data_IF_381744560679
#
_entry.id   IF_381744560679
#
_cell.length_a   1.000
_cell.length_b   1.000
_cell.length_c   1.000
_cell.angle_alpha   90.00
_cell.angle_beta   90.00
_cell.angle_gamma   90.00
#
_symmetry.space_group_name_H-M   'P 1'
#
loop_
_entity.id
_entity.type
_entity.pdbx_description
1 polymer ?
#
# COMPACT_ATOMS: atom_id res chain seq x y z
N UNK A 1 -12.60 -58.99 75.55
CA UNK A 1 -11.15 -59.21 75.81
C UNK A 1 -10.81 -58.66 74.83
N UNK A 2 -9.53 -57.75 75.16
CA UNK A 2 -8.46 -56.37 74.66
C UNK A 2 -9.00 -56.08 73.20
N UNK A 3 -8.39 -54.60 73.32
CA UNK A 3 -7.93 -53.70 74.09
C UNK A 3 -7.46 -52.09 73.06
N UNK A 4 -8.01 -51.36 73.66
CA UNK A 4 -6.39 -50.15 73.19
C UNK A 4 -6.51 -49.85 71.78
N UNK A 5 -6.37 -48.80 71.40
CA UNK A 5 -6.23 -47.43 71.90
C UNK A 5 -6.61 -46.30 70.84
N UNK A 6 -7.47 -44.80 71.77
CA UNK A 6 -7.51 -43.97 71.64
C UNK A 6 -5.88 -43.10 71.34
N UNK A 7 -6.27 -42.81 70.03
CA UNK A 7 -4.82 -41.37 69.87
C UNK A 7 -5.51 -40.32 68.87
N UNK A 8 -5.86 -39.09 69.77
CA UNK A 8 -6.07 -37.84 69.25
C UNK A 8 -5.12 -37.05 68.46
N UNK A 9 -5.14 -36.65 67.46
CA UNK A 9 -4.52 -35.60 66.76
C UNK A 9 -5.31 -34.71 66.03
N UNK A 10 -5.07 -33.62 66.34
CA UNK A 10 -5.97 -31.96 66.04
C UNK A 10 -5.21 -31.70 64.62
N UNK A 11 -5.62 -31.62 63.59
CA UNK A 11 -5.46 -31.07 62.63
C UNK A 11 -6.00 -30.37 61.74
N UNK A 12 -6.38 -29.38 61.12
CA UNK A 12 -7.14 -28.58 60.46
C UNK A 12 -6.76 -28.87 58.99
N UNK A 13 -7.51 -29.34 58.06
CA UNK A 13 -7.94 -29.66 56.58
C UNK A 13 -8.70 -28.63 56.61
N UNK A 14 -8.35 -27.75 55.78
CA UNK A 14 -9.43 -26.51 54.97
C UNK A 14 -9.83 -27.64 53.78
N UNK A 15 -11.66 -27.77 53.90
CA UNK A 15 -12.06 -28.32 52.30
C UNK A 15 -11.56 -27.14 51.55
N UNK A 16 -10.77 -27.20 50.18
CA UNK A 16 -11.36 -26.51 49.39
C UNK A 16 -11.84 -28.04 48.11
N UNK A 17 -13.54 -27.75 47.66
CA UNK A 17 -13.51 -28.83 46.53
C UNK A 17 -12.84 -28.33 45.52
N UNK A 18 -12.19 -29.83 45.55
CA UNK A 18 -11.37 -29.92 43.97
C UNK A 18 -12.83 -30.90 43.28
N UNK A 19 -13.21 -30.37 42.77
CA UNK A 19 -14.19 -30.67 41.45
C UNK A 19 -13.42 -31.74 40.49
N UNK A 20 -13.20 -32.96 40.34
CA UNK A 20 -13.19 -34.01 39.84
C UNK A 20 -13.42 -33.28 38.34
N UNK A 21 -12.83 -32.73 37.49
CA UNK A 21 -13.26 -32.76 35.69
C UNK A 21 -11.91 -33.02 35.26
N UNK A 22 -12.25 -33.98 34.60
CA UNK A 22 -11.29 -35.00 33.65
C UNK A 22 -10.16 -34.65 33.41
N UNK A 23 -8.90 -34.66 33.54
CA UNK A 23 -8.09 -34.67 33.08
C UNK A 23 -7.56 -35.19 31.63
N UNK A 24 -8.08 -34.19 30.54
CA UNK A 24 -7.94 -34.69 28.70
C UNK A 24 -7.92 -33.78 28.49
N UNK A 25 -7.20 -32.36 28.31
CA UNK A 25 -7.14 -31.71 27.14
C UNK A 25 -5.98 -30.54 27.32
N UNK A 26 -5.20 -31.12 27.37
CA UNK A 26 -4.19 -30.55 27.01
C UNK A 26 -3.80 -30.52 25.40
N UNK A 27 -4.11 -30.22 24.61
CA UNK A 27 -3.70 -30.26 23.07
C UNK A 27 -2.45 -29.59 22.66
N UNK A 28 -1.31 -30.39 23.05
CA UNK A 28 -0.21 -29.75 22.85
C UNK A 28 -0.35 -30.32 21.30
N UNK A 29 0.23 -28.57 20.94
CA UNK A 29 0.36 -28.55 19.29
C UNK A 29 2.20 -29.04 19.32
N UNK A 30 2.61 -29.96 19.60
CA UNK A 30 3.66 -30.87 19.55
C UNK A 30 3.39 -30.98 18.12
N UNK A 31 4.52 -30.73 17.12
CA UNK A 31 4.69 -31.07 15.91
C UNK A 31 5.14 -32.47 16.13
N UNK A 32 4.99 -33.08 14.68
CA UNK A 32 6.03 -34.43 14.82
C UNK A 32 7.30 -34.35 14.83
N UNK A 33 8.38 -35.66 14.91
CA UNK A 33 9.41 -35.26 15.09
C UNK A 33 9.87 -35.54 13.23
N UNK A 34 10.67 -34.49 12.96
CA UNK A 34 11.22 -34.08 11.70
C UNK A 34 10.73 -33.44 11.14
N UNK A 35 9.21 -32.76 11.74
CA UNK A 35 8.29 -31.69 10.91
C UNK A 35 9.12 -30.62 10.77
N UNK A 36 8.80 -29.63 9.15
CA UNK A 36 9.14 -28.54 9.55
C UNK A 36 8.44 -27.49 10.44
N UNK A 37 9.09 -26.64 11.05
CA UNK A 37 8.44 -25.79 12.12
C UNK A 37 8.37 -24.46 11.28
N UNK A 38 7.11 -24.12 11.22
CA UNK A 38 6.65 -22.76 10.37
C UNK A 38 5.80 -21.62 11.31
N UNK A 39 6.06 -20.19 11.04
CA UNK A 39 5.43 -19.43 11.90
C UNK A 39 4.95 -18.61 10.56
N UNK A 40 4.10 -17.54 10.76
CA UNK A 40 3.79 -16.58 10.17
C UNK A 40 3.14 -15.06 10.77
N UNK A 41 3.67 -14.30 9.80
CA UNK A 41 2.98 -13.21 10.40
C UNK A 41 2.63 -12.62 8.67
N UNK A 42 1.60 -11.40 8.68
CA UNK A 42 1.52 -10.53 7.59
C UNK A 42 2.21 -9.03 7.76
N UNK A 43 2.73 -8.76 7.29
CA UNK A 43 3.82 -6.75 7.28
C UNK A 43 2.64 -5.99 7.46
N UNK A 44 2.33 -5.10 8.53
CA UNK A 44 1.72 -4.24 8.93
C UNK A 44 0.30 -4.30 9.75
N UNK A 45 0.27 -5.24 10.20
CA UNK A 45 -1.33 -5.39 10.99
C UNK A 45 -0.53 -6.04 12.17
N UNK A 46 -1.20 -5.26 13.22
CA UNK A 46 -0.77 -5.06 14.57
C UNK A 46 -1.78 -5.62 15.74
N UNK A 47 -2.90 -5.51 15.40
CA UNK A 47 -4.28 -6.32 15.87
C UNK A 47 -5.69 -7.03 15.43
N UNK A 48 -5.76 -8.33 16.09
CA UNK A 48 -6.80 -9.15 16.11
C UNK A 48 -7.12 -10.12 14.62
N UNK A 49 -7.51 -11.23 14.88
CA UNK A 49 -7.98 -12.33 13.90
C UNK A 49 -9.35 -12.53 14.03
N UNK A 50 -9.95 -13.33 13.10
CA UNK A 50 -9.51 -13.80 11.65
C UNK A 50 -10.20 -13.21 10.32
N UNK A 51 -9.94 -12.70 9.24
CA UNK A 51 -10.55 -12.71 7.94
C UNK A 51 -9.23 -11.53 7.37
N UNK A 52 -8.91 -11.49 6.24
CA UNK A 52 -8.61 -10.36 5.37
C UNK A 52 -9.76 -9.39 4.78
N UNK A 53 -9.73 -8.23 6.11
CA UNK A 53 -10.95 -7.73 5.88
C UNK A 53 -10.66 -6.97 4.35
N UNK A 54 -11.81 -5.96 4.46
CA UNK A 54 -11.90 -5.26 2.92
C UNK A 54 -10.66 -4.30 3.08
N UNK A 55 -10.13 -4.35 3.73
CA UNK A 55 -8.56 -3.45 3.81
C UNK A 55 -7.36 -4.07 4.03
N UNK A 56 -7.60 -5.34 3.93
CA UNK A 56 -6.21 -6.52 3.46
C UNK A 56 -5.69 -7.05 4.84
N UNK A 57 -6.51 -6.31 6.23
CA UNK A 57 -6.01 -6.74 7.47
C UNK A 57 -6.02 -7.89 7.62
N UNK A 58 -5.22 -8.71 8.62
CA UNK A 58 -5.69 -10.22 9.67
C UNK A 58 -4.47 -11.19 9.84
N UNK A 59 -4.92 -12.06 9.81
CA UNK A 59 -3.58 -13.09 10.11
C UNK A 59 -4.34 -14.62 9.48
N UNK A 60 -3.68 -15.10 9.13
CA UNK A 60 -3.86 -16.65 9.19
C UNK A 60 -4.75 -17.48 9.78
N UNK A 61 -5.30 -18.27 9.68
CA UNK A 61 -6.44 -18.99 10.77
C UNK A 61 -6.58 -20.62 9.68
N UNK A 62 -6.10 -21.34 10.62
CA UNK A 62 -6.15 -23.05 10.89
C UNK A 62 -7.41 -23.21 9.46
N UNK A 63 -6.51 -23.65 8.17
CA UNK A 63 -7.47 -24.34 7.17
C UNK A 63 -7.29 -23.60 5.87
N UNK A 64 -6.92 -21.65 5.84
CA UNK A 64 -6.25 -21.73 5.07
C UNK A 64 -5.62 -21.72 3.98
N UNK A 65 -5.57 -21.83 2.84
CA UNK A 65 -5.11 -22.14 1.81
C UNK A 65 -4.23 -21.34 1.16
N UNK A 66 -2.75 -21.78 1.05
CA UNK A 66 -1.70 -21.11 0.45
C UNK A 66 -0.84 -22.49 -1.21
N UNK A 67 -0.63 -21.50 -1.96
CA UNK A 67 0.28 -22.26 -2.61
C UNK A 67 1.50 -21.88 -2.40
N UNK A 68 2.73 -22.68 -2.32
CA UNK A 68 3.84 -22.82 -1.72
C UNK A 68 4.60 -23.81 -2.28
N UNK A 69 6.41 -22.95 -2.79
CA UNK A 69 7.15 -23.83 -3.48
C UNK A 69 7.64 -24.21 -2.26
N UNK A 70 9.27 -25.24 -2.30
CA UNK A 70 10.05 -25.32 -1.78
C UNK A 70 11.07 -26.36 -2.42
N UNK A 71 12.35 -25.51 -2.50
CA UNK A 71 13.53 -25.94 -2.99
C UNK A 71 14.80 -25.55 -2.21
N UNK A 72 15.62 -26.92 -2.57
CA UNK A 72 16.84 -26.45 -2.62
C UNK A 72 17.72 -26.16 -3.62
N UNK A 73 18.43 -25.21 -3.16
CA UNK A 73 19.60 -24.67 -4.35
C UNK A 73 18.97 -23.75 -5.68
N UNK A 74 19.70 -23.70 -6.75
CA UNK A 74 19.46 -23.79 -8.25
C UNK A 74 18.67 -24.97 -8.83
N UNK A 75 18.14 -25.74 -7.80
CA UNK A 75 17.00 -27.14 -8.46
C UNK A 75 15.92 -26.41 -9.09
N UNK A 76 15.36 -26.75 -10.12
CA UNK A 76 14.30 -26.54 -11.04
C UNK A 76 12.64 -26.42 -9.85
N UNK A 77 12.33 -25.43 -9.44
CA UNK A 77 11.55 -25.28 -7.75
C UNK A 77 10.53 -26.36 -8.63
N UNK A 78 9.85 -26.76 -7.15
CA UNK A 78 8.99 -27.86 -7.17
C UNK A 78 7.59 -27.14 -7.91
N UNK A 79 6.52 -28.02 -7.57
CA UNK A 79 5.75 -27.79 -7.88
C UNK A 79 4.81 -26.84 -6.74
N UNK A 80 3.61 -26.00 -7.46
CA UNK A 80 2.83 -25.58 -6.51
C UNK A 80 1.93 -25.80 -5.61
N UNK A 81 2.58 -26.75 -4.19
CA UNK A 81 1.58 -27.37 -3.67
C UNK A 81 1.06 -26.74 -2.99
N UNK A 82 -0.75 -27.68 -2.27
CA UNK A 82 -1.47 -26.80 -1.50
C UNK A 82 -0.69 -27.00 0.03
N UNK A 83 -0.83 -26.09 0.74
CA UNK A 83 -0.76 -25.87 1.95
C UNK A 83 -1.92 -25.32 2.54
N UNK A 84 -2.13 -26.45 3.85
CA UNK A 84 -3.56 -25.72 5.04
C UNK A 84 -2.74 -25.24 6.27
N UNK A 85 -3.04 -23.95 6.33
CA UNK A 85 -2.02 -23.17 7.44
C UNK A 85 -2.85 -24.29 8.94
N UNK A 86 -2.11 -24.81 9.93
CA UNK A 86 -1.82 -25.34 10.63
C UNK A 86 -3.04 -27.07 10.21
N UNK A 87 -2.89 -27.28 9.29
CA UNK A 87 -2.95 -28.78 9.22
C UNK A 87 -2.13 -29.47 8.29
N UNK A 88 -1.58 -28.94 7.16
CA UNK A 88 -0.56 -29.65 6.41
C UNK A 88 0.73 -29.71 7.20
N UNK A 89 1.18 -30.96 7.58
CA UNK A 89 2.75 -31.11 8.42
C UNK A 89 3.92 -31.43 6.81
N UNK A 90 4.79 -30.65 6.62
CA UNK A 90 5.85 -31.10 5.99
C UNK A 90 7.21 -31.80 6.90
N UNK A 91 7.39 -32.16 6.07
CA UNK A 91 8.70 -33.13 7.12
C UNK A 91 10.31 -32.78 5.99
N UNK A 92 11.06 -32.71 6.53
CA UNK A 92 12.77 -32.50 6.62
C UNK A 92 13.10 -33.44 5.05
N UNK A 93 13.04 -34.50 5.78
CA UNK A 93 13.11 -36.01 4.89
C UNK A 93 12.30 -36.02 3.12
N UNK A 94 11.17 -35.23 3.29
CA UNK A 94 10.55 -34.95 1.93
C UNK A 94 11.41 -33.57 1.19
N UNK A 95 11.90 -33.26 1.89
CA UNK A 95 12.56 -31.44 1.49
C UNK A 95 14.08 -31.64 1.14
N UNK A 96 14.78 -31.85 2.16
CA UNK A 96 16.29 -31.94 1.95
C UNK A 96 16.38 -31.90 3.59
N UNK A 97 17.53 -33.19 4.21
CA UNK A 97 18.07 -33.05 5.44
C UNK A 97 19.63 -32.63 5.31
N UNK A 98 20.29 -31.64 4.56
CA UNK A 98 21.79 -31.92 4.44
C UNK A 98 21.89 -30.29 3.71
N UNK A 99 20.64 -29.89 2.80
CA UNK A 99 20.90 -28.50 2.17
C UNK A 99 19.72 -27.26 3.07
N UNK A 100 20.12 -26.39 3.17
CA UNK A 100 18.91 -25.07 3.19
C UNK A 100 17.51 -25.47 2.37
N UNK A 101 16.37 -25.38 2.11
CA UNK A 101 15.45 -24.96 1.68
C UNK A 101 14.73 -23.98 1.57
N UNK A 102 14.44 -23.15 0.75
CA UNK A 102 13.74 -21.90 0.45
C UNK A 102 12.23 -22.49 0.05
N UNK A 103 11.38 -21.56 1.18
CA UNK A 103 10.09 -21.65 1.44
C UNK A 103 9.37 -20.56 0.49
N UNK A 104 8.74 -20.53 -0.47
CA UNK A 104 8.06 -19.29 -1.33
C UNK A 104 6.55 -19.76 -1.55
N UNK A 105 5.40 -19.08 -0.67
CA UNK A 105 4.62 -19.14 -0.18
C UNK A 105 3.54 -17.94 -1.07
N UNK A 106 2.09 -18.18 -1.40
CA UNK A 106 1.52 -17.09 -1.83
C UNK A 106 0.06 -17.34 -1.26
N UNK A 107 -0.84 -16.31 -1.04
CA UNK A 107 -2.28 -16.22 -0.78
C UNK A 107 -2.79 -14.87 -1.47
N UNK A 108 -4.17 -15.59 -2.27
CA UNK A 108 -4.88 -16.79 -1.98
C UNK A 108 -4.30 -18.04 -3.00
N UNK A 109 -4.33 -19.05 -2.56
CA UNK A 109 -3.57 -20.32 -3.81
C UNK A 109 -4.13 -20.05 -5.33
N UNK A 110 -3.29 -19.43 -5.70
CA UNK A 110 -3.33 -20.09 -7.17
C UNK A 110 -3.61 -21.22 -7.74
N UNK A 111 -4.91 -21.88 -8.58
CA UNK A 111 -5.62 -22.95 -8.52
C UNK A 111 -5.05 -23.23 -10.49
N UNK A 112 -5.01 -22.32 -10.96
CA UNK A 112 -4.83 -22.32 -12.10
C UNK A 112 -3.41 -22.83 -12.41
N UNK A 113 -3.23 -23.33 -13.73
CA UNK A 113 -1.85 -23.84 -14.06
C UNK A 113 -0.69 -22.94 -14.09
N UNK A 114 0.16 -23.24 -13.50
CA UNK A 114 1.22 -22.52 -13.27
C UNK A 114 2.53 -23.00 -14.54
N UNK A 115 2.58 -22.03 -15.83
CA UNK A 115 3.81 -22.33 -16.41
C UNK A 115 4.93 -22.17 -16.15
N UNK A 116 5.32 -20.98 -15.58
CA UNK A 116 6.79 -20.73 -15.25
C UNK A 116 6.30 -19.53 -13.84
N UNK A 117 6.43 -19.95 -12.89
CA UNK A 117 5.95 -19.44 -11.55
C UNK A 117 7.46 -18.09 -11.39
N UNK A 118 8.59 -18.11 -12.18
CA UNK A 118 9.16 -17.23 -12.10
C UNK A 118 8.54 -16.12 -13.10
N UNK A 119 7.39 -16.13 -13.95
CA UNK A 119 7.22 -15.35 -14.51
C UNK A 119 5.74 -15.39 -14.79
N UNK A 120 4.99 -15.18 -13.42
CA UNK A 120 3.72 -15.97 -13.41
C UNK A 120 2.66 -13.78 -13.71
N UNK A 121 1.84 -14.23 -14.91
CA UNK A 121 0.61 -12.89 -15.35
C UNK A 121 -0.42 -12.81 -13.91
N UNK A 122 -0.43 -11.97 -13.01
CA UNK A 122 -1.04 -11.78 -11.99
C UNK A 122 -1.99 -10.57 -12.33
N UNK A 123 -3.38 -11.10 -12.45
CA UNK A 123 -4.68 -10.29 -12.48
C UNK A 123 -5.62 -10.13 -11.69
N UNK A 124 -5.72 -8.88 -10.61
CA UNK A 124 -6.33 -8.78 -9.03
C UNK A 124 -8.09 -8.65 -10.00
N UNK A 125 -8.43 -9.43 -9.06
CA UNK A 125 -10.06 -9.40 -9.54
C UNK A 125 -10.42 -9.55 -8.21
N UNK A 126 -11.83 -8.42 -7.66
CA UNK A 126 -12.38 -8.69 -6.63
C UNK A 126 -13.45 -9.39 -6.56
N UNK A 127 -14.27 -10.01 -7.54
CA UNK A 127 -15.14 -10.52 -7.71
C UNK A 127 -15.10 -12.38 -7.21
N UNK A 128 -13.52 -13.14 -7.36
CA UNK A 128 -12.89 -13.92 -6.98
C UNK A 128 -12.45 -14.10 -5.69
N UNK A 129 -12.46 -12.59 -5.19
CA UNK A 129 -11.67 -12.83 -4.41
C UNK A 129 -9.67 -12.60 -4.22
N UNK A 130 -9.25 -12.50 -5.13
CA UNK A 130 -7.90 -12.59 -5.89
C UNK A 130 -7.61 -11.18 -6.17
N UNK A 131 -8.11 -10.15 -5.78
CA UNK A 131 -7.81 -8.56 -6.08
C UNK A 131 -6.30 -8.74 -4.72
N UNK A 132 -6.04 -9.20 -3.65
CA UNK A 132 -4.91 -8.84 -3.12
C UNK A 132 -4.40 -10.00 -2.98
N UNK A 133 -2.57 -10.35 -3.51
CA UNK A 133 -1.96 -11.21 -3.40
C UNK A 133 -1.11 -10.79 -2.43
N UNK A 134 -0.70 -11.85 -1.45
CA UNK A 134 0.05 -12.23 -0.88
C UNK A 134 1.37 -12.67 -1.03
N UNK A 135 2.80 -12.94 -0.37
CA UNK A 135 3.87 -13.39 -0.69
C UNK A 135 4.63 -13.22 0.18
N UNK A 136 5.30 -14.50 0.34
CA UNK A 136 6.65 -14.42 1.87
C UNK A 136 7.48 -15.80 1.22
N UNK A 137 8.80 -15.47 1.49
CA UNK A 137 9.84 -15.86 1.08
C UNK A 137 11.13 -16.37 2.53
N UNK A 138 11.01 -17.44 2.72
CA UNK A 138 12.41 -17.53 3.91
C UNK A 138 13.41 -18.81 3.72
N UNK A 139 14.62 -18.80 4.25
CA UNK A 139 15.14 -20.04 3.70
C UNK A 139 16.11 -20.21 5.24
N UNK A 140 15.86 -22.07 5.11
CA UNK A 140 16.09 -22.37 6.43
C UNK A 140 16.38 -24.06 6.22
N UNK A 141 17.82 -24.27 6.97
CA UNK A 141 18.26 -26.08 7.06
C UNK A 141 17.44 -26.41 8.08
N UNK A 142 17.30 -28.24 8.23
CA UNK A 142 17.08 -28.65 9.33
C UNK A 142 17.20 -28.09 10.70
N UNK A 143 15.75 -28.19 11.19
CA UNK A 143 15.70 -28.06 12.72
C UNK A 143 15.46 -26.62 12.89
N UNK A 144 15.56 -25.62 11.90
CA UNK A 144 15.29 -24.28 12.06
C UNK A 144 14.22 -24.04 11.98
N UNK A 145 13.64 -22.88 12.35
CA UNK A 145 12.07 -22.65 11.97
C UNK A 145 12.16 -21.86 10.81
N UNK A 146 11.28 -21.79 9.84
CA UNK A 146 10.51 -21.19 9.14
C UNK A 146 9.54 -20.05 8.98
N UNK A 147 10.17 -18.85 9.31
CA UNK A 147 9.48 -17.41 9.32
C UNK A 147 9.02 -16.89 8.29
N UNK A 148 7.85 -17.68 7.80
CA UNK A 148 7.19 -16.23 6.72
C UNK A 148 6.49 -15.57 7.26
N UNK A 149 7.36 -14.21 6.47
CA UNK A 149 6.57 -12.75 6.66
C UNK A 149 5.98 -12.55 5.09
N UNK A 150 4.06 -12.61 5.27
CA UNK A 150 3.47 -12.14 4.10
C UNK A 150 3.34 -10.65 3.90
N UNK A 151 3.61 -10.25 2.70
CA UNK A 151 3.69 -8.64 2.04
C UNK A 151 2.41 -8.73 1.08
N UNK A 152 2.17 -7.63 1.29
CA UNK A 152 1.18 -7.28 -0.06
C UNK A 152 1.95 -6.97 -1.36
N UNK A 153 1.45 -7.87 -2.13
CA UNK A 153 1.68 -7.63 -3.55
C UNK A 153 1.28 -6.43 -5.06
N UNK A 154 -0.08 -6.11 -4.47
CA UNK A 154 -0.65 -5.67 -5.03
C UNK A 154 -0.38 -4.14 -4.96
N UNK A 155 -0.92 -3.16 -5.36
CA UNK A 155 -1.26 -1.63 -4.69
C UNK A 155 -2.45 -1.32 -4.54
N UNK A 156 -2.57 -0.64 -3.14
CA UNK A 156 -3.98 -0.20 -2.88
C UNK A 156 -4.19 1.30 -3.33
N UNK A 157 -5.60 1.47 -3.82
CA UNK A 157 -5.78 2.67 -4.86
C UNK A 157 -6.79 3.24 -4.02
N UNK A 158 -6.83 4.58 -3.00
CA UNK A 158 -8.20 5.01 -2.67
C UNK A 158 -8.48 6.22 -3.20
N UNK A 159 -9.43 6.72 -3.35
CA UNK A 159 -9.90 8.02 -4.07
C UNK A 159 -10.85 8.39 -2.80
N UNK A 160 -10.94 9.63 -2.79
CA UNK A 160 -11.87 10.55 -1.53
C UNK A 160 -12.22 11.82 -2.06
N UNK A 161 -13.35 11.84 -2.09
CA UNK A 161 -14.04 13.12 -2.84
C UNK A 161 -14.64 14.36 -1.99
N UNK A 162 -14.34 15.58 -2.01
CA UNK A 162 -14.80 16.15 -1.29
C UNK A 162 -15.50 17.44 -2.17
N UNK A 163 -16.46 18.12 -1.61
CA UNK A 163 -17.05 19.17 -2.65
C UNK A 163 -16.72 20.10 -2.10
N UNK A 164 -15.88 21.56 -3.34
CA UNK A 164 -15.70 22.69 -2.85
C UNK A 164 -16.25 23.45 -3.55
N UNK A 165 -15.67 24.85 -4.00
CA UNK A 165 -16.46 25.87 -4.34
C UNK A 165 -18.03 25.26 -5.60
N UNK A 166 -18.42 25.92 -5.18
CA UNK A 166 -19.81 26.05 -6.10
C UNK A 166 -20.46 24.49 -5.69
N UNK A 167 -20.04 23.36 -5.35
CA UNK A 167 -20.94 21.90 -4.97
C UNK A 167 -21.70 22.29 -3.76
N UNK A 168 -22.54 23.42 -3.71
CA UNK A 168 -23.43 23.49 -2.55
C UNK A 168 -24.45 22.88 -2.55
N UNK A 169 -24.64 21.79 -1.30
CA UNK A 169 -25.29 20.59 -1.00
C UNK A 169 -25.20 19.69 -1.97
N UNK A 170 -24.45 19.51 -2.71
CA UNK A 170 -23.82 18.05 -3.31
C UNK A 170 -23.91 17.13 -2.82
N UNK A 171 -24.41 15.73 -2.64
CA UNK A 171 -23.90 14.86 -1.97
C UNK A 171 -23.19 13.83 -2.90
N UNK A 172 -22.21 13.74 -2.52
CA UNK A 172 -20.94 12.80 -3.36
C UNK A 172 -21.50 11.04 -3.47
N UNK A 173 -22.16 10.82 -2.40
CA UNK A 173 -22.56 9.20 -2.52
C UNK A 173 -22.78 8.26 -3.64
N UNK A 174 -23.26 9.19 -4.77
CA UNK A 174 -23.58 8.55 -6.02
C UNK A 174 -22.53 9.02 -6.47
N UNK A 175 -21.27 9.83 -6.73
CA UNK A 175 -20.16 9.95 -7.67
C UNK A 175 -19.99 8.47 -8.39
N UNK A 176 -19.55 8.42 -9.44
CA UNK A 176 -19.11 7.53 -10.38
C UNK A 176 -17.61 8.20 -10.70
N UNK A 177 -16.85 7.09 -9.99
CA UNK A 177 -15.05 6.97 -10.15
C UNK A 177 -14.81 6.10 -11.53
N UNK A 178 -14.46 6.64 -12.56
CA UNK A 178 -13.49 5.27 -13.50
C UNK A 178 -12.17 5.35 -13.43
N UNK A 179 -11.06 4.89 -13.67
CA UNK A 179 -9.99 4.51 -13.98
C UNK A 179 -9.76 4.57 -15.36
N UNK A 180 -10.48 5.73 -16.00
CA UNK A 180 -10.58 6.08 -17.43
C UNK A 180 -10.25 7.69 -17.99
N UNK A 181 -10.02 7.81 -18.95
CA UNK A 181 -9.58 9.08 -19.59
C UNK A 181 -11.20 9.95 -20.16
N UNK A 182 -11.33 11.29 -20.55
CA UNK A 182 -12.29 11.90 -20.95
C UNK A 182 -13.83 10.81 -21.61
N UNK A 183 -12.81 10.66 -22.58
CA UNK A 183 -13.76 9.49 -23.39
C UNK A 183 -14.02 8.27 -23.65
N UNK A 184 -14.10 8.19 -21.62
CA UNK A 184 -13.58 6.25 -21.20
C UNK A 184 -12.76 5.51 -22.25
N UNK A 185 -11.70 5.91 -22.34
CA UNK A 185 -10.69 5.37 -22.37
C UNK A 185 -9.61 4.66 -21.26
N UNK A 186 -9.45 3.73 -21.30
CA UNK A 186 -9.17 2.66 -20.14
C UNK A 186 -7.46 3.07 -19.52
N UNK A 187 -7.28 3.91 -18.75
CA UNK A 187 -6.06 4.23 -18.24
C UNK A 187 -5.39 3.27 -17.55
N UNK A 188 -5.15 2.22 -16.98
CA UNK A 188 -4.88 1.77 -16.12
C UNK A 188 -4.57 -0.15 -16.80
N UNK A 189 -3.50 -1.00 -16.38
CA UNK A 189 -3.12 -1.94 -16.90
C UNK A 189 -4.12 -2.97 -15.71
N UNK A 190 -4.54 -4.00 -16.25
CA UNK A 190 -5.27 -5.19 -15.71
C UNK A 190 -5.06 -6.07 -14.98
N UNK A 191 -3.14 -6.16 -15.04
CA UNK A 191 -2.34 -7.30 -13.82
C UNK A 191 -0.54 -7.00 -14.39
N UNK A 192 -0.17 -7.99 -13.74
CA UNK A 192 1.68 -7.60 -13.88
C UNK A 192 1.72 -8.87 -13.43
N UNK A 193 3.23 -9.00 -14.33
CA UNK A 193 4.19 -10.12 -13.80
C UNK A 193 4.59 -10.39 -12.87
N UNK A 194 4.60 -11.11 -11.96
CA UNK A 194 5.17 -11.61 -10.33
C UNK A 194 5.82 -12.65 -11.02
N UNK A 195 7.47 -12.53 -10.13
CA UNK A 195 7.81 -13.84 -9.71
C UNK A 195 7.47 -14.33 -8.13
N UNK A 196 6.33 -15.81 -8.60
CA UNK A 196 5.96 -16.16 -7.17
C UNK A 196 7.03 -17.02 -6.65
N UNK A 197 8.32 -17.03 -6.42
CA UNK A 197 9.66 -17.69 -6.22
C UNK A 197 9.94 -16.26 -5.59
N UNK A 198 10.23 -15.40 -5.69
CA UNK A 198 10.99 -14.30 -5.11
C UNK A 198 9.75 -13.16 -4.51
N UNK A 199 8.48 -13.17 -4.97
CA UNK A 199 7.83 -11.91 -4.81
C UNK A 199 8.05 -10.79 -5.76
N UNK A 200 9.31 -10.82 -6.37
CA UNK A 200 8.82 -9.45 -7.28
C UNK A 200 8.01 -9.43 -8.14
N UNK A 201 8.07 -8.13 -8.34
CA UNK A 201 7.32 -7.66 -9.71
C UNK A 201 8.03 -6.65 -10.75
N UNK A 202 7.34 -6.99 -11.61
CA UNK A 202 8.06 -6.60 -13.29
C UNK A 202 7.21 -5.40 -13.55
N UNK A 203 6.94 -4.40 -13.67
CA UNK A 203 6.63 -3.12 -14.05
C UNK A 203 6.63 -2.92 -15.28
N UNK A 204 7.69 -3.81 -15.73
CA UNK A 204 7.79 -3.64 -17.50
C UNK A 204 6.66 -4.44 -18.44
N UNK A 205 6.21 -5.52 -17.42
CA UNK A 205 5.21 -6.56 -17.96
C UNK A 205 4.10 -6.65 -17.56
N UNK A 206 3.17 -6.23 -18.30
CA UNK A 206 1.45 -5.90 -18.00
C UNK A 206 0.66 -6.77 -18.69
N UNK A 207 -0.40 -7.10 -18.18
CA UNK A 207 -1.33 -7.54 -19.15
C UNK A 207 -2.49 -6.80 -19.43
N UNK A 208 -3.54 -6.99 -20.14
CA UNK A 208 -4.51 -5.75 -20.94
C UNK A 208 -4.92 -4.74 -20.14
N UNK A 209 -5.48 -3.31 -20.60
CA UNK A 209 -6.61 -2.32 -20.35
C UNK A 209 -7.36 -2.91 -19.23
N UNK A 210 -7.79 -1.72 -18.03
CA UNK A 210 -9.05 -2.45 -17.53
C UNK A 210 -9.42 -1.27 -17.37
N UNK A 211 -10.57 -0.89 -16.84
CA UNK A 211 -11.54 0.62 -16.10
C UNK A 211 -11.93 -0.19 -14.55
N UNK A 212 -11.11 0.21 -13.43
CA UNK A 212 -11.78 0.21 -12.55
C UNK A 212 -13.07 1.11 -12.05
N UNK A 213 -13.97 0.85 -11.59
CA UNK A 213 -15.18 1.37 -10.68
C UNK A 213 -15.62 1.54 -9.85
N UNK A 214 -16.17 2.37 -8.69
CA UNK A 214 -16.63 2.42 -7.64
C UNK A 214 -18.32 2.21 -7.79
N UNK A 215 -18.98 1.43 -8.66
CA UNK A 215 -20.36 1.28 -8.95
C UNK A 215 -20.75 2.55 -8.70
N UNK A 216 -20.54 4.02 -8.71
CA UNK A 216 -21.40 5.00 -8.25
C UNK A 216 -21.76 4.78 -6.54
N UNK A 217 -20.69 4.46 -6.20
CA UNK A 217 -20.66 4.46 -4.24
C UNK A 217 -19.96 5.44 -4.02
N UNK A 218 -20.22 6.31 -4.42
CA UNK A 218 -19.17 7.84 -3.66
C UNK A 218 -17.54 7.67 -4.07
N UNK A 219 -16.56 7.69 -3.12
CA UNK A 219 -15.20 7.15 -2.53
C UNK A 219 -15.41 5.68 -3.39
N UNK A 220 -13.67 5.78 -4.37
CA UNK A 220 -13.06 4.90 -4.25
C UNK A 220 -12.33 3.67 -3.48
N UNK A 221 -11.89 2.97 -3.70
CA UNK A 221 -10.97 1.81 -2.90
C UNK A 221 -10.63 0.73 -3.92
N UNK A 222 -9.35 0.40 -4.68
CA UNK A 222 -9.30 0.18 -5.49
C UNK A 222 -8.04 -1.04 -5.33
N UNK A 223 -8.18 -2.33 -5.12
CA UNK A 223 -6.90 -3.20 -5.12
C UNK A 223 -6.74 -3.52 -7.20
N UNK A 224 -5.14 -2.65 -7.32
CA UNK A 224 -4.64 -2.72 -8.74
C UNK A 224 -3.52 -3.40 -9.03
N UNK A 225 -3.15 -3.71 -9.81
CA UNK A 225 -1.99 -4.11 -11.01
C UNK A 225 -0.75 -3.30 -10.00
N UNK A 226 0.22 -3.22 -9.22
CA UNK A 226 1.62 -2.20 -9.27
C UNK A 226 1.86 -1.77 -10.60
N UNK A 227 1.85 -0.45 -11.03
CA UNK A 227 2.09 -0.06 -12.34
C UNK A 227 2.99 1.18 -12.11
N UNK A 228 4.00 1.80 -13.46
CA UNK A 228 4.13 2.83 -13.69
C UNK A 228 3.13 3.98 -14.17
N UNK A 229 2.65 5.14 -14.05
CA UNK A 229 1.36 6.07 -14.42
C UNK A 229 2.44 6.97 -15.33
N UNK A 230 2.09 7.99 -16.56
CA UNK A 230 2.75 8.39 -17.31
C UNK A 230 2.10 10.16 -16.66
N UNK A 231 3.43 10.78 -16.03
CA UNK A 231 2.73 12.19 -15.48
C UNK A 231 2.08 13.09 -16.70
N UNK A 232 1.23 14.02 -16.40
CA UNK A 232 0.71 14.57 -17.09
C UNK A 232 -0.59 13.62 -18.21
N UNK A 233 -0.71 12.40 -18.21
CA UNK A 233 -2.16 11.18 -18.94
C UNK A 233 -2.89 11.64 -18.27
N UNK A 234 -3.99 11.39 -19.25
CA UNK A 234 -5.67 11.14 -18.33
C UNK A 234 -5.61 9.94 -17.29
N UNK A 235 -6.18 10.32 -16.22
CA UNK A 235 -6.05 9.22 -15.40
C UNK A 235 -7.09 8.94 -14.63
N UNK A 236 -7.96 9.86 -14.31
CA UNK A 236 -9.62 9.49 -13.66
C UNK A 236 -10.45 10.33 -14.36
N UNK A 237 -11.54 9.49 -14.19
CA UNK A 237 -13.08 10.27 -15.03
C UNK A 237 -13.87 9.96 -13.74
N UNK A 238 -14.25 11.35 -13.08
CA UNK A 238 -15.46 11.21 -12.31
C UNK A 238 -16.88 11.88 -12.78
N UNK A 239 -17.94 11.04 -12.57
CA UNK A 239 -19.51 11.80 -12.79
C UNK A 239 -20.23 12.29 -11.70
N UNK A 240 -20.88 13.57 -11.61
CA UNK A 240 -21.36 13.76 -10.31
C UNK A 240 -23.15 14.29 -10.91
N UNK A 241 -23.76 13.26 -11.34
CA UNK A 241 -25.38 13.55 -12.25
C UNK A 241 -24.58 13.96 -13.85
N UNK A 242 -24.80 15.09 -14.60
CA UNK A 242 -24.31 15.59 -15.60
C UNK A 242 -23.07 15.72 -15.26
N UNK A 243 -23.01 16.14 -14.33
CA UNK A 243 -21.17 16.96 -14.91
C UNK A 243 -19.92 16.01 -14.69
N UNK A 244 -18.99 16.46 -15.44
CA UNK A 244 -17.61 15.42 -15.11
C UNK A 244 -16.73 16.34 -14.92
N UNK A 245 -15.87 15.71 -14.03
CA UNK A 245 -14.74 15.72 -14.10
C UNK A 245 -13.37 15.27 -14.53
N UNK A 246 -12.39 15.21 -14.85
CA UNK A 246 -11.33 14.47 -15.05
C UNK A 246 -10.11 15.28 -14.58
N UNK A 247 -9.11 14.18 -13.80
CA UNK A 247 -7.92 14.22 -13.17
C UNK A 247 -6.92 13.43 -13.94
N UNK A 248 -5.51 14.20 -14.11
CA UNK A 248 -4.42 13.88 -15.02
C UNK A 248 -3.38 13.40 -13.87
N UNK A 249 -2.62 12.33 -14.11
CA UNK A 249 -1.43 11.58 -13.12
C UNK A 249 -0.76 13.00 -13.30
N UNK A 250 -0.63 13.48 -11.70
CA UNK A 250 0.38 14.96 -11.10
C UNK A 250 2.11 13.98 -11.52
N UNK A 251 2.63 14.97 -11.74
CA UNK A 251 4.49 14.92 -11.76
C UNK A 251 4.76 13.64 -10.91
N UNK A 252 4.58 13.84 -9.69
CA UNK A 252 4.73 13.41 -8.47
C UNK A 252 3.44 12.65 -7.14
N UNK A 253 3.59 11.38 -7.25
CA UNK A 253 2.96 10.24 -6.34
C UNK A 253 3.67 10.12 -5.32
N UNK A 254 4.29 10.50 -4.52
CA UNK A 254 5.31 10.75 -3.75
C UNK A 254 6.01 8.59 -4.02
N UNK A 255 6.22 8.20 -4.73
CA UNK A 255 6.82 7.19 -5.08
C UNK A 255 8.04 6.81 -4.48
N UNK A 256 8.58 6.07 -3.47
CA UNK A 256 9.64 6.11 -2.81
C UNK A 256 11.01 5.50 -3.86
N UNK A 257 10.88 4.81 -5.44
CA UNK A 257 11.63 5.25 -6.37
C UNK A 257 11.59 6.62 -7.37
N UNK A 258 12.53 7.22 -7.13
CA UNK A 258 12.81 8.81 -7.48
C UNK A 258 13.47 8.48 -8.72
N UNK A 259 13.24 7.44 -9.28
CA UNK A 259 13.43 6.95 -10.64
C UNK A 259 11.67 6.87 -11.55
N UNK A 260 10.73 6.52 -10.59
CA UNK A 260 9.88 6.50 -11.20
C UNK A 260 8.86 7.28 -10.01
N UNK A 261 8.60 8.41 -10.91
CA UNK A 261 7.74 9.00 -9.57
C UNK A 261 6.48 9.31 -9.40
N UNK A 262 6.01 8.71 -10.35
CA UNK A 262 4.40 8.30 -10.37
C UNK A 262 3.91 6.95 -10.00
N UNK A 263 5.04 6.31 -9.75
CA UNK A 263 4.66 4.22 -9.65
C UNK A 263 3.58 4.18 -8.33
N UNK A 264 2.78 3.18 -9.04
CA UNK A 264 1.61 2.61 -7.91
C UNK A 264 2.79 1.41 -7.01
N UNK A 265 3.41 1.45 -6.25
CA UNK A 265 4.27 0.49 -5.92
C UNK A 265 3.47 -1.20 -5.08
N UNK A 266 4.21 -2.10 -5.40
CA UNK A 266 3.98 -2.78 -4.72
C UNK A 266 3.57 -2.89 -3.67
N UNK A 267 2.39 -3.31 -2.92
CA UNK A 267 2.94 -3.19 -1.11
C UNK A 267 2.26 -1.93 -0.46
N UNK A 268 2.22 -1.11 -1.52
CA UNK A 268 2.06 0.23 -0.65
C UNK A 268 0.20 0.47 -1.36
N UNK A 269 -0.17 1.54 -0.50
CA UNK A 269 -1.27 2.20 -0.05
C UNK A 269 -1.26 3.77 -0.78
N UNK A 270 -1.97 4.37 -2.33
CA UNK A 270 -1.93 5.49 -2.24
C UNK A 270 -3.31 6.03 -2.03
N UNK A 271 -3.63 6.97 -1.31
CA UNK A 271 -4.88 8.05 -1.08
C UNK A 271 -4.77 8.99 -1.34
N UNK A 272 -5.99 9.62 -2.48
CA UNK A 272 -5.66 10.81 -3.29
C UNK A 272 -7.31 11.30 -2.93
N UNK A 273 -6.61 12.69 -2.02
CA UNK A 273 -7.96 13.70 -1.54
C UNK A 273 -8.08 14.40 -2.47
N UNK A 274 -9.35 14.39 -3.79
CA UNK A 274 -9.67 15.13 -4.51
C UNK A 274 -11.13 15.72 -4.51
N UNK A 275 -10.54 17.06 -4.55
CA UNK A 275 -12.11 18.66 -4.08
C UNK A 275 -12.42 18.93 -5.37
N UNK A 276 -13.64 18.40 -5.82
CA UNK A 276 -14.73 18.94 -6.83
C UNK A 276 -15.06 20.23 -6.76
N UNK A 277 -15.00 21.08 -7.78
CA UNK A 277 -15.03 22.40 -8.04
C UNK A 277 -16.36 22.53 -9.27
N UNK A 278 -16.76 24.05 -8.87
CA UNK A 278 -17.82 23.97 -10.46
C UNK A 278 -18.00 25.33 -10.27
N UNK A 279 -18.10 26.31 -11.48
CA UNK A 279 -18.18 27.08 -11.82
C UNK A 279 -19.87 27.74 -11.75
N UNK A 280 -20.75 28.44 -10.55
CA UNK A 280 -22.24 28.29 -11.29
C UNK A 280 -22.74 29.30 -12.14
N UNK A 281 -21.67 29.97 -12.95
CA UNK A 281 -22.22 30.74 -13.70
C UNK A 281 -22.00 29.96 -15.46
N UNK A 282 -20.83 29.58 -15.10
CA UNK A 282 -20.00 28.92 -16.65
C UNK A 282 -20.28 27.69 -16.62
N UNK A 283 -20.66 26.57 -15.53
CA UNK A 283 -20.81 25.25 -15.55
C UNK A 283 -19.89 24.85 -15.50
N UNK A 284 -18.45 25.45 -16.12
CA UNK A 284 -16.80 24.87 -16.06
C UNK A 284 -17.00 24.22 -14.46
N UNK A 285 -16.41 22.46 -14.25
CA UNK A 285 -15.94 22.41 -13.74
C UNK A 285 -14.73 22.03 -13.68
N UNK A 286 -13.71 22.24 -12.30
CA UNK A 286 -12.12 21.95 -11.87
C UNK A 286 -12.35 21.11 -11.09
N UNK A 287 -11.27 20.22 -10.88
CA UNK A 287 -10.86 19.34 -9.65
C UNK A 287 -9.08 19.70 -9.07
N UNK A 288 -9.25 19.56 -7.68
CA UNK A 288 -8.19 20.16 -6.86
C UNK A 288 -7.51 18.82 -6.70
N UNK A 289 -5.98 18.50 -6.33
CA UNK A 289 -5.29 17.58 -5.19
C UNK A 289 -5.48 18.51 -4.06
N UNK A 290 -6.15 17.84 -3.35
CA UNK A 290 -6.33 18.46 -1.76
C UNK A 290 -5.35 17.80 -0.86
N UNK A 291 -4.78 16.74 -1.71
CA UNK A 291 -3.72 16.09 -0.44
C UNK A 291 -3.74 14.90 -1.23
N UNK A 292 -2.09 14.22 -1.44
CA UNK A 292 -1.62 12.89 -1.26
C UNK A 292 -0.71 12.36 -0.36
N UNK A 293 -0.57 10.79 -0.25
CA UNK A 293 -0.28 9.94 0.52
C UNK A 293 0.10 9.02 0.05
N UNK A 294 1.42 8.17 0.12
CA UNK A 294 1.37 6.98 -0.03
C UNK A 294 2.19 6.44 1.26
N UNK A 295 1.75 4.90 1.43
CA UNK A 295 2.32 4.60 3.06
C UNK A 295 2.25 3.13 2.53
N UNK A 296 2.66 2.14 3.63
CA UNK A 296 2.85 0.88 3.69
C UNK A 296 1.39 0.48 3.56
N UNK A 297 1.29 -0.85 2.64
CA UNK A 297 -0.45 -1.27 3.09
C UNK A 297 -0.58 -2.01 4.49
N UNK A 298 -1.71 -1.43 4.69
CA UNK A 298 -2.30 -1.77 6.70
C UNK A 298 -1.41 -0.96 7.45
N UNK A 299 -2.46 -0.40 8.18
CA UNK A 299 -2.24 0.27 9.46
C UNK A 299 -0.92 0.00 9.99
N UNK A 300 0.18 0.41 9.72
CA UNK A 300 1.24 -0.10 10.92
C UNK A 300 2.70 -0.37 9.80
N UNK A 301 2.84 0.32 8.55
CA UNK A 301 3.92 -0.09 7.77
C UNK A 301 4.80 0.90 8.07
N UNK A 302 5.99 1.03 8.73
CA UNK A 302 6.92 1.78 8.87
C UNK A 302 7.62 1.80 8.12
N UNK A 303 7.57 3.71 7.30
CA UNK A 303 8.38 4.11 6.16
C UNK A 303 9.96 4.71 7.13
N UNK A 304 10.65 3.55 6.53
CA UNK A 304 12.53 4.57 6.92
C UNK A 304 12.32 5.40 5.72
N UNK A 305 11.55 6.13 5.55
CA UNK A 305 12.22 7.69 4.43
C UNK A 305 11.63 8.44 4.68
N UNK A 306 11.96 9.84 5.53
CA UNK A 306 11.23 11.22 5.86
C UNK A 306 10.75 11.33 4.39
N UNK A 307 9.27 11.98 4.37
CA UNK A 307 8.23 12.13 3.27
C UNK A 307 8.20 13.02 3.49
N UNK A 308 8.92 14.21 2.59
CA UNK A 308 8.72 15.55 2.16
C UNK A 308 7.25 15.40 0.97
N UNK A 309 6.18 16.32 2.25
CA UNK A 309 5.12 16.24 1.45
C UNK A 309 5.27 17.79 0.30
N UNK A 310 5.23 17.00 -1.15
CA UNK A 310 5.05 18.29 -2.11
C UNK A 310 4.07 17.76 -3.55
N UNK A 311 2.88 17.52 -3.65
CA UNK A 311 1.86 18.01 -4.69
C UNK A 311 1.81 19.45 -4.76
N UNK A 312 1.21 19.82 -5.78
CA UNK A 312 1.75 21.14 -5.56
C UNK A 312 0.38 22.06 -5.06
N UNK A 313 0.91 22.93 -4.23
CA UNK A 313 0.01 23.57 -3.65
C UNK A 313 -0.35 24.61 -4.89
N UNK A 314 -1.78 25.09 -4.75
CA UNK A 314 -1.78 26.41 -5.85
C UNK A 314 -1.15 27.05 -5.68
N UNK A 315 -0.53 27.88 -7.13
CA UNK A 315 0.19 28.53 -7.35
C UNK A 315 -0.29 29.95 -6.93
N UNK A 316 -0.48 30.51 -5.36
CA UNK A 316 0.16 31.75 -4.85
C UNK A 316 1.20 32.37 -4.68
N UNK A 317 1.32 33.35 -4.37
CA UNK A 317 2.64 34.07 -4.39
C UNK A 317 3.79 33.67 -3.31
N UNK A 318 2.94 32.58 -2.35
CA UNK A 318 3.56 32.74 -0.98
C UNK A 318 4.62 31.53 -0.91
N UNK A 319 5.98 31.70 -1.56
CA UNK A 319 6.93 31.03 -1.33
C UNK A 319 8.31 30.52 -0.05
N UNK A 320 7.48 29.37 0.07
CA UNK A 320 8.57 28.74 0.98
C UNK A 320 9.83 28.26 0.42
N UNK A 321 11.01 28.78 0.68
CA UNK A 321 11.97 28.17 0.22
C UNK A 321 12.91 27.72 1.23
N UNK A 322 12.41 26.52 2.40
CA UNK A 322 12.88 26.15 3.27
C UNK A 322 12.86 24.90 2.65
N UNK A 323 14.23 24.15 3.19
CA UNK A 323 14.66 22.53 2.26
C UNK A 323 14.29 22.64 0.91
N UNK A 324 13.86 23.61 0.31
CA UNK A 324 13.89 23.70 -1.56
C UNK A 324 15.09 23.97 -2.08
N UNK A 325 15.63 23.40 -3.19
CA UNK A 325 16.53 23.60 -4.60
C UNK A 325 16.39 25.56 -4.70
N UNK A 326 17.28 25.45 -5.33
CA UNK A 326 17.27 27.15 -6.42
C UNK A 326 16.66 26.74 -7.39
N UNK A 327 16.37 25.54 -7.98
CA UNK A 327 15.59 24.93 -9.27
C UNK A 327 13.94 24.78 -9.05
N UNK A 328 13.70 24.27 -7.67
CA UNK A 328 12.53 24.36 -7.56
C UNK A 328 11.77 25.70 -6.99
N UNK A 329 11.91 26.77 -6.10
CA UNK A 329 11.92 27.88 -6.38
C UNK A 329 11.64 28.41 -7.38
N UNK A 330 12.82 28.52 -8.04
CA UNK A 330 12.81 28.92 -9.51
C UNK A 330 11.34 28.85 -10.49
N UNK A 331 10.75 26.89 -10.24
CA UNK A 331 10.19 26.77 -10.80
C UNK A 331 8.24 27.04 -10.17
N UNK A 332 8.68 26.84 -8.65
CA UNK A 332 7.46 27.78 -8.11
C UNK A 332 7.31 29.32 -8.42
N UNK A 333 8.01 30.21 -8.72
CA UNK A 333 7.92 31.42 -8.91
C UNK A 333 7.35 31.28 -10.53
N UNK A 334 7.38 30.81 -11.63
CA UNK A 334 7.17 30.89 -12.79
C UNK A 334 6.39 30.38 -13.06
N UNK A 335 5.96 29.47 -12.32
CA UNK A 335 4.57 28.84 -12.50
C UNK A 335 3.25 29.90 -11.21
N UNK A 336 3.99 30.76 -10.88
CA UNK A 336 2.68 31.98 -9.92
C UNK A 336 2.89 32.92 -11.07
N UNK A 337 3.90 32.99 -11.69
CA UNK A 337 4.20 34.34 -12.89
C UNK A 337 3.13 33.70 -13.54
N UNK A 338 2.96 32.73 -14.70
CA UNK A 338 1.99 31.99 -15.32
C UNK A 338 0.72 32.07 -14.95
N UNK A 339 0.67 31.69 -14.01
CA UNK A 339 -0.81 31.69 -12.83
C UNK A 339 -1.50 33.37 -13.26
N UNK A 340 -0.52 34.43 -13.34
CA UNK A 340 -1.00 35.85 -13.02
C UNK A 340 -0.62 36.06 -11.73
N UNK A 341 -0.25 35.84 -10.83
CA UNK A 341 -0.11 36.38 -9.59
C UNK A 341 0.79 37.33 -9.58
N UNK A 342 0.59 38.88 -8.97
CA UNK A 342 1.91 39.73 -9.17
C UNK A 342 1.88 40.12 -7.79
N UNK A 343 1.68 39.40 -6.92
CA UNK A 343 2.35 39.99 -5.36
C UNK A 343 3.07 38.77 -4.63
N UNK A 344 3.91 38.98 -4.28
CA UNK A 344 4.97 37.07 -3.46
C UNK A 344 5.09 37.80 -2.21
N UNK A 345 4.81 36.65 -1.54
CA UNK A 345 6.04 36.42 -0.38
C UNK A 345 7.10 35.93 -0.28
N UNK A 346 7.79 35.48 -0.36
CA UNK A 346 9.16 34.65 0.32
C UNK A 346 9.56 34.56 1.57
N UNK A 347 9.53 33.18 1.92
CA UNK A 347 10.23 33.04 3.47
C UNK A 347 11.34 31.68 3.12
N UNK A 348 12.10 32.09 3.78
CA UNK A 348 13.66 30.94 4.09
C UNK A 348 14.57 31.70 3.25
N UNK A 349 15.71 30.71 3.15
CA UNK A 349 17.67 31.03 2.87
C UNK A 349 17.27 31.55 1.50
N UNK A 350 17.64 33.24 0.98
CA UNK A 350 18.26 33.70 -0.03
C UNK A 350 19.19 32.98 -1.10
N UNK A 351 20.43 32.18 -0.45
CA UNK A 351 20.81 31.20 -1.61
C UNK A 351 19.73 30.15 -2.11
N UNK A 352 18.65 29.93 -1.79
CA UNK A 352 17.55 29.23 -2.62
C UNK A 352 16.90 29.82 -3.65
N UNK A 353 17.47 31.48 -3.77
CA UNK A 353 16.73 31.94 -5.30
C UNK A 353 17.91 32.08 -6.04
N UNK A 354 18.66 31.15 -6.20
CA UNK A 354 19.94 31.29 -6.86
C UNK A 354 20.27 32.40 -7.42
N UNK A 355 20.74 33.87 -6.74
CA UNK A 355 21.13 35.23 -7.40
C UNK A 355 22.41 34.83 -6.87
N UNK A 356 23.38 33.96 -7.81
CA UNK A 356 24.69 34.22 -7.85
C UNK A 356 25.08 35.07 -8.63
N UNK A 357 26.24 36.13 -8.15
CA UNK A 357 27.21 37.13 -9.23
C UNK A 357 26.15 37.90 -9.75
N UNK A 358 26.85 38.92 -9.65
CA UNK A 358 26.20 41.13 -10.07
C UNK A 358 25.32 41.14 -11.50
N UNK A 359 24.79 39.74 -12.07
CA UNK A 359 24.04 39.47 -12.98
C UNK A 359 22.54 39.70 -12.91
N UNK A 360 21.90 40.87 -13.15
CA UNK A 360 20.80 41.37 -13.24
C UNK A 360 19.73 40.24 -14.04
N UNK A 361 19.89 39.88 -14.86
CA UNK A 361 19.45 39.13 -15.56
C UNK A 361 19.00 38.02 -14.95
N UNK A 362 19.43 37.49 -14.24
CA UNK A 362 19.21 35.74 -13.31
C UNK A 362 18.17 35.91 -12.06
N UNK A 363 17.71 37.49 -11.94
CA UNK A 363 16.44 37.91 -11.40
C UNK A 363 15.04 37.16 -11.99
N UNK A 364 14.73 35.90 -10.98
CA UNK A 364 13.25 35.68 -11.62
C UNK A 364 12.17 36.78 -11.61
N UNK A 365 11.79 37.76 -11.03
CA UNK A 365 11.17 38.64 -10.96
C UNK A 365 11.35 39.79 -12.04
N UNK A 366 12.77 39.89 -12.82
CA UNK A 366 13.16 40.60 -14.01
C UNK A 366 11.84 40.65 -15.14
N UNK A 367 11.80 42.14 -15.42
CA UNK A 367 10.28 42.38 -16.90
C UNK A 367 9.29 41.49 -16.36
N UNK A 368 9.17 41.27 -15.40
CA UNK A 368 7.61 40.36 -14.86
C UNK A 368 6.50 41.57 -14.46
N UNK A 369 5.44 41.44 -14.57
CA UNK A 369 4.26 41.56 -13.94
C UNK A 369 3.92 42.04 -12.69
N UNK A 370 4.84 41.66 -11.66
CA UNK A 370 5.17 41.84 -9.98
C UNK A 370 4.93 43.18 -9.58
N UNK A 371 3.87 43.09 -8.96
CA UNK A 371 3.50 44.68 -7.99
C UNK A 371 4.14 44.71 -6.88
N UNK A 372 3.95 43.59 -6.07
CA UNK A 372 4.65 43.45 -4.46
C UNK A 372 5.40 42.14 -4.37
N UNK A 373 6.77 42.57 -3.68
CA UNK A 373 7.60 41.45 -3.09
C UNK A 373 7.98 41.88 -1.97
N UNK A 374 7.43 40.44 -1.08
CA UNK A 374 7.73 40.51 0.53
C UNK A 374 8.68 39.76 0.96
N UNK A 375 9.58 40.36 1.64
CA UNK A 375 11.02 39.59 1.60
C UNK A 375 11.51 39.79 2.90
N UNK A 376 10.25 39.82 4.34
CA UNK A 376 10.51 40.17 5.65
C UNK A 376 10.65 38.42 6.25
N UNK A 377 10.39 37.48 5.39
CA UNK A 377 10.57 36.45 6.14
C UNK A 377 11.78 35.55 5.02
N UNK A 378 12.28 36.53 4.40
CA UNK A 378 13.58 35.72 3.82
C UNK A 378 14.84 36.05 5.23
N UNK A 379 15.50 34.50 4.99
CA UNK A 379 16.56 34.54 5.97
C UNK A 379 17.74 34.04 5.14
N UNK A 380 19.17 34.96 5.73
CA UNK A 380 20.05 34.41 4.53
C UNK A 380 21.61 35.56 4.88
#
# INVERSE_FOLDING_TARGET
MKAMKLITTLGLATLALVACTDEDEVQSNILPKGAVHLTTQIEGVQTRAPQLDAEGKGNFVQGDIWGMYAYADTAVPGENREYKYQQTVLYWKDLSETSPVTFSAHYPRITADIANPAAYMYTPLEWNKTDDLLHATATASKGETVALTFKHLMHRLIIKLTAGEGMTGTDLTTALINSAGKNGNYTMYSGVEINLLTGEVDYGRYAGMIQHTNENRGNADWKVAPQDLTAGAEWLRIMVGEDMWCYNVPDILNSSNSSHPTRLESGKQLTLNLTLKKNQQTGQTEMELSGSDISGWGYGGTITDDVVIGGDTPADGNINMIGKTAEEVKTAINAALDAGITEFTLTGPIANLGLSGGNFFMNPFYNTTVTKLDLSGVTG
#
